data_IF_268375642335
#
_entry.id   IF_268375642335
#
_cell.length_a   1.000
_cell.length_b   1.000
_cell.length_c   1.000
_cell.angle_alpha   90.00
_cell.angle_beta   90.00
_cell.angle_gamma   90.00
#
_symmetry.space_group_name_H-M   'P 1'
#
loop_
_entity.id
_entity.type
_entity.pdbx_description
1 polymer ?
#
# COMPACT_ATOMS: atom_id res chain seq x y z
N UNK A 1 38.29 93.40 -17.73
CA UNK A 1 39.44 93.63 -19.12
C UNK A 1 40.07 92.74 -19.44
N UNK A 2 41.07 92.58 -19.56
CA UNK A 2 41.36 90.96 -20.31
C UNK A 2 41.03 89.94 -19.94
N UNK A 3 40.42 89.58 -18.56
CA UNK A 3 39.61 88.53 -17.98
C UNK A 3 38.39 88.01 -19.02
N UNK A 4 37.89 89.37 -19.66
CA UNK A 4 36.26 89.44 -20.20
C UNK A 4 36.52 88.92 -21.37
N UNK A 5 37.47 89.40 -22.01
CA UNK A 5 37.54 89.12 -23.42
C UNK A 5 37.95 87.44 -23.80
N UNK A 6 38.72 86.66 -22.96
CA UNK A 6 38.84 85.84 -22.86
C UNK A 6 38.02 84.68 -22.51
N UNK A 7 37.05 85.01 -21.47
CA UNK A 7 35.68 84.87 -21.34
C UNK A 7 35.09 84.71 -22.57
N UNK A 8 34.92 85.78 -23.19
CA UNK A 8 34.38 85.24 -24.79
C UNK A 8 34.45 84.99 -25.73
N UNK A 9 35.80 84.37 -25.47
CA UNK A 9 36.41 83.46 -26.64
C UNK A 9 36.26 81.58 -25.86
N UNK A 10 35.61 81.76 -24.78
CA UNK A 10 35.85 80.33 -24.16
C UNK A 10 36.95 79.95 -23.69
N UNK A 11 37.97 81.28 -23.21
CA UNK A 11 39.40 80.85 -22.35
C UNK A 11 39.36 81.28 -20.68
N UNK A 12 39.34 80.16 -20.32
CA UNK A 12 39.45 79.94 -19.03
C UNK A 12 40.57 80.06 -18.42
N UNK A 13 41.34 80.96 -17.12
CA UNK A 13 42.07 80.60 -16.11
C UNK A 13 42.16 79.46 -14.99
N UNK A 14 42.82 78.74 -15.01
CA UNK A 14 42.51 77.67 -14.07
C UNK A 14 43.08 78.04 -12.34
N UNK A 15 43.08 77.80 -11.35
CA UNK A 15 43.99 78.00 -9.94
C UNK A 15 45.50 78.07 -9.98
N UNK A 16 45.90 77.33 -11.25
CA UNK A 16 47.49 77.57 -11.43
C UNK A 16 48.03 78.34 -12.64
N UNK A 17 47.06 79.74 -12.95
CA UNK A 17 47.13 80.85 -14.17
C UNK A 17 47.62 80.11 -15.29
N UNK A 18 47.05 78.58 -15.73
CA UNK A 18 47.14 78.19 -17.02
C UNK A 18 45.57 78.30 -17.60
N UNK A 19 45.80 78.90 -19.10
CA UNK A 19 44.87 79.15 -19.60
C UNK A 19 44.29 77.53 -19.84
N UNK A 20 43.20 77.62 -20.19
CA UNK A 20 42.31 76.28 -20.58
C UNK A 20 40.60 76.37 -21.69
N UNK A 21 40.45 75.61 -22.11
CA UNK A 21 39.71 76.19 -22.81
C UNK A 21 37.74 75.65 -22.84
N UNK A 22 38.23 75.11 -21.52
CA UNK A 22 36.89 74.40 -20.68
C UNK A 22 36.98 75.06 -19.38
N UNK A 23 35.47 75.19 -18.56
CA UNK A 23 35.65 76.05 -16.91
C UNK A 23 36.62 75.06 -16.49
N UNK A 24 37.06 75.46 -15.46
CA UNK A 24 37.88 74.56 -14.73
C UNK A 24 36.89 74.02 -13.48
N UNK A 25 35.39 74.43 -13.37
CA UNK A 25 34.22 74.11 -12.48
C UNK A 25 33.51 73.27 -13.28
N UNK A 26 33.14 73.55 -14.49
CA UNK A 26 32.93 72.22 -15.40
C UNK A 26 33.55 71.33 -15.66
N UNK A 27 35.24 71.47 -15.45
CA UNK A 27 35.61 69.95 -15.90
C UNK A 27 35.63 69.47 -14.18
N UNK A 28 35.68 69.62 -12.72
CA UNK A 28 35.51 68.97 -11.99
C UNK A 28 34.43 68.27 -11.73
N UNK A 29 33.51 69.07 -12.15
CA UNK A 29 32.23 68.45 -11.93
C UNK A 29 31.26 67.41 -12.42
N UNK A 30 32.08 67.47 -14.36
CA UNK A 30 32.70 66.32 -14.57
C UNK A 30 32.98 65.15 -14.45
N UNK A 31 33.89 65.26 -13.78
CA UNK A 31 35.17 64.35 -12.92
C UNK A 31 34.23 63.73 -11.97
N UNK A 32 33.59 64.45 -10.82
CA UNK A 32 32.83 63.82 -9.71
C UNK A 32 31.27 63.07 -10.62
N UNK A 33 30.71 63.79 -11.63
CA UNK A 33 29.91 62.79 -12.00
C UNK A 33 30.46 61.47 -12.63
N UNK A 34 31.56 61.22 -13.20
CA UNK A 34 31.72 60.77 -13.90
C UNK A 34 32.28 59.33 -12.87
N UNK A 35 32.75 59.80 -11.71
CA UNK A 35 33.35 58.77 -10.48
C UNK A 35 31.77 58.39 -9.81
N UNK A 36 30.75 59.48 -9.78
CA UNK A 36 29.35 59.16 -9.43
C UNK A 36 28.55 58.13 -10.14
N UNK A 37 28.75 57.75 -11.39
CA UNK A 37 28.14 57.05 -12.67
C UNK A 37 28.91 55.72 -12.41
N UNK A 38 30.42 55.86 -11.88
CA UNK A 38 31.23 54.58 -11.98
C UNK A 38 30.53 54.19 -10.30
N UNK A 39 30.18 54.10 -9.77
CA UNK A 39 29.89 53.60 -8.17
C UNK A 39 28.58 53.40 -8.44
N UNK A 40 28.28 54.29 -8.89
CA UNK A 40 26.45 53.51 -9.35
C UNK A 40 26.50 52.27 -10.37
N UNK A 41 26.91 52.01 -11.20
CA UNK A 41 26.69 50.87 -11.61
C UNK A 41 27.53 49.96 -11.12
N UNK A 42 28.77 50.03 -10.11
CA UNK A 42 29.43 49.05 -9.68
C UNK A 42 29.00 48.89 -8.33
N UNK A 43 27.64 49.11 -7.62
CA UNK A 43 26.53 49.35 -7.11
C UNK A 43 25.31 48.43 -7.39
N UNK A 44 25.17 48.70 -8.57
CA UNK A 44 23.96 47.90 -9.79
C UNK A 44 24.49 46.48 -9.68
N UNK A 45 25.56 46.78 -9.89
CA UNK A 45 26.01 44.98 -10.60
C UNK A 45 26.05 44.41 -9.49
N UNK A 46 26.58 44.28 -8.01
CA UNK A 46 26.96 43.93 -6.59
C UNK A 46 25.44 43.68 -6.36
N UNK A 47 24.41 44.74 -6.34
CA UNK A 47 22.91 44.11 -6.28
C UNK A 47 22.54 42.83 -7.17
N UNK A 48 22.55 43.16 -8.37
CA UNK A 48 22.17 42.08 -9.25
C UNK A 48 23.21 40.59 -8.58
N UNK A 49 24.23 40.90 -8.44
CA UNK A 49 24.68 39.25 -7.98
C UNK A 49 24.10 38.87 -6.67
N UNK A 50 23.44 40.21 -5.61
CA UNK A 50 22.85 39.45 -4.47
C UNK A 50 21.74 38.93 -4.98
N UNK A 51 20.65 39.49 -5.96
CA UNK A 51 19.50 38.93 -6.19
C UNK A 51 19.20 37.51 -7.09
N UNK A 52 20.73 37.60 -7.65
CA UNK A 52 21.06 36.37 -8.54
C UNK A 52 20.72 35.50 -7.86
N UNK A 53 22.03 35.58 -6.78
CA UNK A 53 22.32 34.50 -5.70
C UNK A 53 21.06 33.87 -4.81
N UNK A 54 20.21 35.19 -4.20
CA UNK A 54 18.66 35.14 -4.21
C UNK A 54 18.14 33.96 -4.43
N UNK A 55 17.82 34.55 -5.73
CA UNK A 55 16.70 33.82 -7.08
C UNK A 55 17.19 32.23 -7.17
N UNK A 56 18.54 31.75 -7.15
CA UNK A 56 18.89 30.67 -7.03
C UNK A 56 19.05 29.76 -5.79
N UNK A 57 19.25 30.38 -4.76
CA UNK A 57 19.10 30.35 -3.38
C UNK A 57 17.02 29.38 -3.37
N UNK A 58 16.15 30.57 -3.18
CA UNK A 58 14.95 30.40 -3.54
C UNK A 58 14.18 29.64 -4.35
N UNK A 59 14.99 28.88 -6.09
CA UNK A 59 14.83 28.20 -7.02
C UNK A 59 15.16 26.53 -6.22
N UNK A 60 16.09 26.91 -5.81
CA UNK A 60 16.66 25.46 -4.91
C UNK A 60 15.84 25.04 -3.91
N UNK A 61 15.38 25.81 -2.94
CA UNK A 61 14.45 25.48 -1.97
C UNK A 61 13.16 24.81 -2.59
N UNK A 62 12.92 25.47 -3.25
CA UNK A 62 11.42 25.45 -4.13
C UNK A 62 11.30 24.24 -4.80
N UNK A 63 12.53 24.17 -5.38
CA UNK A 63 12.02 22.83 -6.53
C UNK A 63 12.80 21.53 -6.12
N UNK A 64 13.79 21.27 -5.57
CA UNK A 64 14.05 19.82 -5.20
C UNK A 64 13.61 19.63 -3.81
N UNK A 65 13.38 19.98 -2.30
CA UNK A 65 12.56 19.23 -1.22
C UNK A 65 11.04 18.72 -1.76
N UNK A 66 10.30 19.91 -2.13
CA UNK A 66 8.98 19.66 -1.90
C UNK A 66 8.78 18.34 -3.38
N UNK A 67 9.59 18.32 -4.24
CA UNK A 67 9.81 17.17 -5.69
C UNK A 67 9.87 15.59 -5.03
N UNK A 68 10.83 15.72 -4.11
CA UNK A 68 11.62 14.26 -3.58
C UNK A 68 10.79 13.84 -2.31
N UNK A 69 10.12 14.72 -1.63
CA UNK A 69 9.22 14.36 -0.54
C UNK A 69 7.88 14.04 -0.89
N UNK A 70 7.07 14.46 -1.81
CA UNK A 70 6.32 14.18 -2.60
C UNK A 70 6.06 12.90 -3.02
N UNK A 71 7.57 12.82 -3.86
CA UNK A 71 7.45 11.45 -4.54
C UNK A 71 7.95 9.99 -3.57
N UNK A 72 8.47 10.50 -2.34
CA UNK A 72 8.21 9.60 -1.29
C UNK A 72 7.09 8.97 -0.72
N UNK A 73 6.28 10.17 -0.48
CA UNK A 73 5.29 9.98 0.05
C UNK A 73 3.99 9.22 -1.18
N UNK A 74 3.92 9.82 -2.49
CA UNK A 74 3.20 8.78 -3.17
C UNK A 74 3.92 7.35 -3.09
N UNK A 75 5.44 6.97 -3.27
CA UNK A 75 5.61 5.60 -3.27
C UNK A 75 5.29 5.00 -2.01
N UNK A 76 5.13 5.43 -0.92
CA UNK A 76 5.36 4.66 0.53
C UNK A 76 3.24 4.26 0.59
N UNK A 77 2.74 5.37 -0.51
CA UNK A 77 0.93 5.21 -0.22
C UNK A 77 0.71 4.12 -1.54
N UNK A 78 1.85 4.24 -2.34
CA UNK A 78 1.52 2.81 -3.40
C UNK A 78 1.95 1.44 -3.12
N UNK A 79 2.87 1.45 -2.15
CA UNK A 79 3.48 0.60 -1.01
C UNK A 79 2.16 -0.11 -0.29
N UNK A 80 1.36 1.16 0.52
CA UNK A 80 0.52 0.75 1.52
C UNK A 80 -1.02 -0.24 0.91
N UNK A 81 -1.52 0.53 -0.57
CA UNK A 81 -2.16 0.25 -0.94
C UNK A 81 -2.01 -1.03 -1.95
N UNK A 82 -1.04 -1.94 -2.25
CA UNK A 82 -0.14 -2.85 -2.72
C UNK A 82 -0.36 -4.12 -1.72
N UNK A 83 -0.23 -3.65 -0.69
CA UNK A 83 -0.19 -4.50 0.30
C UNK A 83 -1.66 -4.50 0.88
N UNK A 84 -2.52 -3.59 0.83
CA UNK A 84 -3.96 -3.64 1.26
C UNK A 84 -4.10 -4.73 0.30
N UNK A 85 -4.26 -4.92 -1.52
CA UNK A 85 -4.88 -5.36 -2.64
C UNK A 85 -3.81 -7.08 -2.04
N UNK A 86 -2.75 -7.28 -1.47
CA UNK A 86 -2.37 -8.57 -1.33
C UNK A 86 -2.37 -9.18 0.11
N UNK A 87 -3.28 -8.23 1.03
CA UNK A 87 -4.17 -8.84 2.17
C UNK A 87 -5.82 -9.39 1.84
N UNK A 88 -6.16 -8.31 1.20
CA UNK A 88 -7.32 -8.72 0.41
C UNK A 88 -7.49 -10.02 -0.49
N UNK A 89 -6.74 -10.15 -1.38
CA UNK A 89 -6.61 -11.61 -1.74
C UNK A 89 -6.09 -12.73 -1.27
N UNK A 90 -5.13 -12.74 -0.10
CA UNK A 90 -4.97 -13.92 0.64
C UNK A 90 -6.28 -13.85 1.48
N UNK A 91 -6.79 -13.27 2.11
CA UNK A 91 -8.10 -13.40 3.23
C UNK A 91 -9.15 -14.20 2.05
N UNK A 92 -9.20 -13.76 0.61
CA UNK A 92 -10.32 -14.21 -0.43
C UNK A 92 -9.76 -15.65 -0.60
N UNK A 93 -8.65 -15.76 -0.68
CA UNK A 93 -8.12 -17.53 -0.96
C UNK A 93 -8.12 -18.22 0.58
N UNK A 94 -7.98 -17.62 1.67
CA UNK A 94 -8.24 -18.75 2.41
C UNK A 94 -9.45 -18.78 2.92
N UNK A 95 -10.72 -17.94 2.49
CA UNK A 95 -12.06 -18.00 2.61
C UNK A 95 -12.14 -19.60 1.84
N UNK A 96 -12.01 -19.15 0.57
CA UNK A 96 -12.60 -20.61 -0.51
C UNK A 96 -11.93 -21.36 -0.14
N UNK A 97 -10.65 -22.04 0.56
CA UNK A 97 -10.42 -22.97 0.79
C UNK A 97 -11.18 -23.33 2.48
N UNK A 98 -11.58 -22.73 3.28
CA UNK A 98 -12.69 -22.89 3.99
C UNK A 98 -13.87 -23.50 4.13
N UNK A 99 -13.99 -22.80 3.02
CA UNK A 99 -15.70 -23.09 2.30
C UNK A 99 -15.63 -24.55 1.75
N UNK A 100 -14.49 -24.88 1.20
CA UNK A 100 -13.94 -25.92 0.50
C UNK A 100 -13.72 -27.41 1.24
N UNK A 101 -13.26 -27.03 2.83
CA UNK A 101 -12.73 -28.04 3.92
C UNK A 101 -14.10 -28.22 4.19
N UNK A 102 -14.88 -27.29 4.73
CA UNK A 102 -16.47 -27.06 5.51
C UNK A 102 -17.25 -28.04 4.55
N UNK A 103 -17.21 -27.67 3.07
CA UNK A 103 -18.29 -28.99 2.44
C UNK A 103 -17.36 -30.25 2.21
N UNK A 104 -16.19 -30.71 2.36
CA UNK A 104 -15.65 -31.97 2.83
C UNK A 104 -16.03 -32.36 3.83
N UNK A 105 -16.16 -31.79 4.81
CA UNK A 105 -16.64 -32.40 6.00
C UNK A 105 -17.90 -32.87 6.09
N UNK A 106 -19.00 -31.89 5.02
CA UNK A 106 -20.47 -31.93 5.67
C UNK A 106 -20.34 -33.39 4.33
N UNK A 107 -19.64 -33.80 3.76
CA UNK A 107 -19.80 -34.78 2.65
C UNK A 107 -19.72 -36.13 3.26
N UNK A 108 -18.47 -36.02 4.26
CA UNK A 108 -17.97 -36.98 5.03
C UNK A 108 -19.11 -37.29 5.86
N UNK A 109 -19.45 -36.06 6.82
CA UNK A 109 -20.77 -36.83 7.77
C UNK A 109 -21.73 -37.37 7.20
N UNK A 110 -22.11 -36.66 6.05
CA UNK A 110 -23.30 -37.71 5.33
C UNK A 110 -22.87 -39.03 4.97
N UNK A 111 -21.83 -39.37 4.31
CA UNK A 111 -21.21 -40.82 3.82
C UNK A 111 -21.21 -42.04 5.38
N UNK A 112 -20.67 -41.27 6.73
CA UNK A 112 -20.59 -41.70 7.49
C UNK A 112 -22.04 -42.19 8.00
N UNK A 113 -22.94 -41.50 8.39
CA UNK A 113 -24.36 -41.70 8.87
C UNK A 113 -24.75 -42.51 7.86
N UNK A 114 -24.85 -42.70 6.72
CA UNK A 114 -25.57 -43.98 5.36
C UNK A 114 -24.39 -45.16 5.51
N UNK A 115 -23.09 -45.13 6.00
CA UNK A 115 -22.53 -46.08 6.47
C UNK A 115 -23.22 -46.82 8.11
N UNK A 116 -23.47 -45.90 8.90
CA UNK A 116 -23.92 -46.27 10.36
C UNK A 116 -25.25 -46.97 10.28
N UNK A 117 -26.30 -46.29 9.41
CA UNK A 117 -27.27 -46.82 8.62
C UNK A 117 -27.50 -48.06 8.08
N UNK A 118 -26.72 -48.91 7.23
CA UNK A 118 -25.90 -49.51 6.60
C UNK A 118 -25.71 -50.86 7.39
N UNK A 119 -24.94 -50.66 8.63
CA UNK A 119 -24.75 -51.12 9.78
C UNK A 119 -26.08 -51.81 10.58
N UNK A 120 -26.51 -50.96 11.03
CA UNK A 120 -27.60 -50.87 11.65
C UNK A 120 -28.61 -51.89 10.94
N UNK A 121 -28.55 -51.78 9.64
CA UNK A 121 -29.77 -52.44 8.87
C UNK A 121 -29.45 -54.10 9.14
N UNK A 122 -28.18 -54.46 8.68
CA UNK A 122 -27.31 -55.50 8.49
C UNK A 122 -27.99 -56.40 9.82
N UNK A 123 -27.36 -55.42 10.93
CA UNK A 123 -27.50 -56.21 12.49
C UNK A 123 -28.67 -56.56 12.95
N UNK A 124 -29.67 -55.56 12.72
CA UNK A 124 -31.16 -55.80 12.44
C UNK A 124 -31.86 -56.85 12.26
N UNK A 125 -31.28 -56.91 10.49
CA UNK A 125 -31.94 -58.13 10.03
C UNK A 125 -31.30 -59.47 10.33
N UNK A 126 -29.47 -60.05 11.22
CA UNK A 126 -28.95 -60.97 11.61
C UNK A 126 -29.74 -60.93 12.35
N UNK A 127 -30.08 -60.12 13.56
CA UNK A 127 -31.36 -60.27 15.07
C UNK A 127 -32.46 -60.84 14.78
N UNK A 128 -32.99 -60.77 13.41
CA UNK A 128 -34.51 -60.66 13.32
C UNK A 128 -34.30 -62.53 13.09
N UNK A 129 -33.31 -62.65 12.18
CA UNK A 129 -32.85 -64.17 11.69
C UNK A 129 -32.53 -65.22 12.78
N UNK A 130 -31.66 -64.66 13.97
CA UNK A 130 -31.49 -65.06 14.86
C UNK A 130 -32.90 -65.41 16.15
N UNK A 131 -33.47 -64.73 16.28
CA UNK A 131 -34.55 -64.83 16.71
C UNK A 131 -36.15 -65.63 16.09
N UNK A 132 -35.37 -66.07 14.54
CA UNK A 132 -36.76 -66.61 13.68
C UNK A 132 -36.42 -68.23 14.31
N UNK A 133 -34.43 -68.27 13.99
CA UNK A 133 -34.13 -69.79 13.96
C UNK A 133 -34.69 -70.16 15.33
N UNK A 134 -34.22 -69.31 16.81
CA UNK A 134 -34.26 -70.05 18.09
C UNK A 134 -36.34 -70.37 18.06
N UNK A 135 -36.97 -69.53 17.49
CA UNK A 135 -38.18 -70.10 17.53
C UNK A 135 -38.60 -71.29 17.07
N UNK A 136 -37.99 -71.75 15.47
CA UNK A 136 -38.41 -72.89 15.09
C UNK A 136 -37.45 -73.92 15.66
N UNK A 137 -36.25 -74.12 16.42
CA UNK A 137 -35.36 -74.85 17.02
C UNK A 137 -36.44 -75.27 18.36
N UNK A 138 -36.61 -74.20 18.99
CA UNK A 138 -37.48 -74.39 20.14
C UNK A 138 -38.73 -74.86 19.80
N UNK A 139 -39.54 -74.71 18.97
CA UNK A 139 -41.08 -74.90 18.20
C UNK A 139 -40.42 -76.98 17.82
N UNK A 140 -39.61 -76.80 17.41
CA UNK A 140 -39.26 -78.20 16.66
C UNK A 140 -38.51 -79.24 17.90
N UNK A 141 -38.11 -78.69 19.22
CA UNK A 141 -37.48 -79.41 20.15
C UNK A 141 -38.65 -79.71 21.33
N UNK A 142 -40.30 -78.79 21.32
CA UNK A 142 -41.35 -78.85 21.95
C UNK A 142 -42.04 -80.14 21.32
N UNK A 143 -42.43 -80.36 20.02
CA UNK A 143 -42.81 -81.22 18.98
C UNK A 143 -42.02 -82.81 19.00
N UNK A 144 -40.63 -82.66 18.90
CA UNK A 144 -40.19 -84.12 19.52
C UNK A 144 -40.05 -84.34 20.77
N UNK A 145 -40.77 -83.58 21.67
CA UNK A 145 -40.98 -84.15 23.18
C UNK A 145 -42.15 -84.66 23.43
N UNK A 146 -43.52 -83.96 22.69
CA UNK A 146 -44.18 -84.97 22.99
C UNK A 146 -44.75 -85.29 21.90
N UNK A 147 -43.90 -85.98 20.91
CA UNK A 147 -44.08 -87.15 20.38
C UNK A 147 -43.65 -88.54 20.85
N UNK A 148 -42.30 -88.22 21.94
CA UNK A 148 -41.40 -89.19 22.76
C UNK A 148 -42.69 -89.60 23.61
N UNK A 149 -43.49 -88.98 24.09
CA UNK A 149 -44.32 -89.04 25.62
C UNK A 149 -45.33 -89.88 24.44
N UNK A 150 -46.00 -89.56 23.64
CA UNK A 150 -47.14 -90.30 23.17
C UNK A 150 -46.59 -91.95 22.68
N UNK A 151 -45.53 -92.01 22.69
CA UNK A 151 -45.20 -93.68 21.92
C UNK A 151 -44.60 -94.21 23.23
N UNK A 152 -44.41 -93.55 23.99
CA UNK A 152 -44.26 -94.32 25.88
C UNK A 152 -45.85 -95.06 26.33
N UNK A 153 -46.75 -94.05 25.78
CA UNK A 153 -48.27 -94.29 26.29
C UNK A 153 -48.92 -95.23 25.63
N UNK A 154 -48.27 -95.52 24.04
CA UNK A 154 -48.76 -96.79 23.52
C UNK A 154 -48.02 -98.34 23.35
N UNK A 155 -47.75 -98.65 24.36
CA UNK A 155 -47.18 -100.13 24.64
C UNK A 155 -48.20 -100.92 25.46
N UNK A 156 -49.14 -101.74 25.19
CA UNK A 156 -50.00 -102.60 25.37
C UNK A 156 -49.46 -103.24 26.58
N UNK A 157 -50.42 -103.37 27.38
CA UNK A 157 -50.83 -104.24 28.46
C UNK A 157 -51.06 -105.39 27.69
N UNK A 158 -50.65 -106.94 28.14
CA UNK A 158 -50.84 -107.86 27.33
C UNK A 158 -52.41 -108.09 27.51
#
# INVERSE_FOLDING_TARGET
MATDILGEAGLHFDELDKLRVLDPEVTQQTAELKEECKDSVDKTGQFQKIVGGLTELLTNLQKKPKKNERMKATGAQNLLISIAKQREGQWQQLHALIAEKKMQLERYWVEEEAFCKGEQNETDLLTNLFFRIELKISFYSRRAKNQNQTQKTSVPFQ
#
